data_IF_680069399693
#
_entry.id   IF_680069399693
#
_cell.length_a   1.000
_cell.length_b   1.000
_cell.length_c   1.000
_cell.angle_alpha   90.00
_cell.angle_beta   90.00
_cell.angle_gamma   90.00
#
_symmetry.space_group_name_H-M   'P 1'
#
loop_
_entity.id
_entity.type
_entity.pdbx_description
1 polymer ?
#
# COMPACT_ATOMS: atom_id res chain seq x y z
N UNK A 1 -21.49 37.86 12.90
CA UNK A 1 -20.84 36.59 12.90
C UNK A 1 -19.62 36.40 12.09
N UNK A 2 -18.57 36.12 11.48
CA UNK A 2 -18.17 35.80 10.22
C UNK A 2 -17.09 34.50 10.84
N UNK A 3 -17.48 33.48 9.57
CA UNK A 3 -16.40 32.48 9.62
C UNK A 3 -16.10 31.87 8.62
N UNK A 4 -15.46 30.95 8.42
CA UNK A 4 -14.66 30.64 7.12
C UNK A 4 -14.53 29.07 7.21
N UNK A 5 -15.05 28.17 5.95
CA UNK A 5 -15.16 26.76 6.29
C UNK A 5 -14.44 26.07 4.96
N UNK A 6 -13.74 25.28 4.97
CA UNK A 6 -13.70 24.41 5.80
C UNK A 6 -12.07 24.77 6.88
N UNK A 7 -12.49 23.96 8.29
CA UNK A 7 -11.49 24.06 8.89
C UNK A 7 -10.47 25.28 9.41
N UNK A 8 -11.48 26.67 9.08
CA UNK A 8 -10.95 27.96 9.87
C UNK A 8 -11.84 28.52 11.28
N UNK A 9 -13.02 27.98 10.89
CA UNK A 9 -13.88 28.08 11.89
C UNK A 9 -14.39 29.98 12.04
N UNK A 10 -14.83 30.51 13.17
CA UNK A 10 -14.46 31.67 13.06
C UNK A 10 -13.34 32.49 13.73
N UNK A 11 -13.60 33.65 12.34
CA UNK A 11 -12.41 34.75 11.95
C UNK A 11 -13.47 36.59 12.26
N UNK A 12 -12.36 37.23 12.75
CA UNK A 12 -13.04 38.38 12.75
C UNK A 12 -13.61 39.03 11.32
N UNK A 13 -14.24 40.41 11.58
CA UNK A 13 -14.88 40.52 10.01
C UNK A 13 -13.61 41.29 9.46
N UNK A 14 -12.53 41.44 9.75
CA UNK A 14 -11.29 41.93 8.96
C UNK A 14 -10.64 41.30 9.09
N UNK A 15 -9.12 41.56 8.45
CA UNK A 15 -7.94 40.58 8.59
C UNK A 15 -7.81 39.80 7.73
N UNK A 16 -6.21 39.11 7.64
CA UNK A 16 -5.95 38.08 6.44
C UNK A 16 -5.34 36.87 7.35
N UNK A 17 -5.28 36.06 6.72
CA UNK A 17 -5.00 34.34 7.12
C UNK A 17 -4.27 33.60 5.85
N UNK A 18 -3.18 33.00 6.67
CA UNK A 18 -2.76 32.10 5.56
C UNK A 18 -2.88 30.81 5.74
N UNK A 19 -3.11 30.12 5.03
CA UNK A 19 -3.43 28.99 4.46
C UNK A 19 -2.85 28.18 3.17
N UNK A 20 -2.62 26.66 3.92
CA UNK A 20 -1.47 26.02 2.88
C UNK A 20 -2.36 24.58 3.12
N UNK A 21 -3.09 24.33 2.06
CA UNK A 21 -4.05 23.25 1.54
C UNK A 21 -3.68 22.31 0.85
N UNK A 22 -3.41 20.62 1.12
CA UNK A 22 -3.33 20.01 0.92
C UNK A 22 -4.15 19.29 -0.25
N UNK A 23 -4.98 19.62 -0.69
CA UNK A 23 -5.70 19.29 -1.70
C UNK A 23 -6.52 20.77 -2.15
N UNK A 24 -6.57 20.58 -3.12
CA UNK A 24 -7.84 21.91 -4.24
C UNK A 24 -8.56 22.40 -3.18
N UNK A 25 -8.93 23.38 -2.49
CA UNK A 25 -9.80 23.56 -1.36
C UNK A 25 -10.54 24.83 -1.74
N UNK A 26 -11.95 24.49 -1.74
CA UNK A 26 -12.75 26.14 -1.34
C UNK A 26 -13.10 26.33 -0.13
N UNK A 27 -12.22 27.77 0.37
CA UNK A 27 -13.05 28.31 1.37
C UNK A 27 -14.11 29.29 1.24
N UNK A 28 -15.70 28.76 1.97
CA UNK A 28 -16.23 29.87 1.75
C UNK A 28 -16.74 31.05 3.12
N UNK A 29 -16.63 31.55 2.86
CA UNK A 29 -16.71 32.71 3.77
C UNK A 29 -18.43 33.55 4.44
N UNK A 30 -18.80 32.87 5.88
CA UNK A 30 -20.16 33.39 5.96
C UNK A 30 -19.79 34.82 6.95
N UNK A 31 -20.63 35.41 6.44
CA UNK A 31 -20.96 36.56 7.63
C UNK A 31 -22.68 36.75 8.01
N UNK A 32 -23.05 36.79 9.22
CA UNK A 32 -24.17 37.02 9.58
C UNK A 32 -24.36 38.02 10.53
N UNK A 33 -25.26 39.32 10.57
CA UNK A 33 -25.22 40.26 11.31
C UNK A 33 -26.77 40.55 11.20
N UNK A 34 -27.13 41.65 11.53
CA UNK A 34 -28.84 41.99 11.70
C UNK A 34 -29.25 42.02 10.39
N UNK A 35 -28.71 42.55 9.51
CA UNK A 35 -29.08 42.75 7.89
C UNK A 35 -29.46 41.57 7.39
N UNK A 36 -28.90 40.33 7.83
CA UNK A 36 -29.30 39.06 7.44
C UNK A 36 -27.61 37.96 6.89
N UNK A 37 -27.67 37.41 6.18
CA UNK A 37 -26.82 36.69 6.09
C UNK A 37 -26.08 36.38 4.72
N UNK A 38 -24.59 36.75 4.57
CA UNK A 38 -23.99 36.80 3.09
C UNK A 38 -22.53 35.53 3.15
N UNK A 39 -22.31 35.19 2.11
CA UNK A 39 -21.69 34.16 1.57
C UNK A 39 -20.66 34.28 0.61
N UNK A 40 -19.46 34.23 0.54
CA UNK A 40 -18.70 34.28 -0.87
C UNK A 40 -17.85 33.11 -0.55
N UNK A 41 -17.11 32.35 -2.02
CA UNK A 41 -16.15 31.50 -2.17
C UNK A 41 -14.81 31.93 -2.51
N UNK A 42 -13.39 31.75 -2.30
CA UNK A 42 -12.18 31.47 -2.63
C UNK A 42 -11.75 29.88 -3.20
N UNK A 43 -11.34 29.43 -3.78
CA UNK A 43 -10.58 28.72 -4.76
C UNK A 43 -9.27 28.52 -4.51
N UNK A 44 -8.78 27.75 -3.33
CA UNK A 44 -7.16 27.73 -3.46
C UNK A 44 -6.44 26.31 -4.69
N UNK A 45 -5.98 26.68 -5.00
CA UNK A 45 -5.68 24.78 -6.34
C UNK A 45 -4.86 24.66 -5.66
N UNK A 46 -4.34 23.75 -5.68
CA UNK A 46 -3.06 22.47 -5.47
C UNK A 46 -2.82 21.82 -6.19
N UNK A 47 -1.92 21.68 -7.17
CA UNK A 47 -1.16 20.47 -8.20
C UNK A 47 -0.65 19.87 -7.34
N UNK A 48 -1.38 18.34 -6.78
CA UNK A 48 -0.67 17.22 -6.44
C UNK A 48 0.20 16.61 -7.51
N UNK A 49 1.72 16.68 -7.33
CA UNK A 49 2.56 15.66 -7.64
C UNK A 49 1.89 13.89 -8.18
N UNK A 50 0.76 13.33 -7.70
CA UNK A 50 0.43 12.48 -7.65
C UNK A 50 -1.10 12.35 -8.60
N UNK A 51 -0.81 11.19 -9.73
CA UNK A 51 -1.96 10.76 -10.35
C UNK A 51 -2.12 9.69 -10.41
N UNK A 52 -3.72 9.13 -10.23
CA UNK A 52 -3.87 7.57 -10.00
C UNK A 52 -5.06 7.16 -10.97
N UNK A 53 -4.78 6.47 -11.43
CA UNK A 53 -6.53 5.74 -12.21
C UNK A 53 -6.49 4.22 -12.56
N UNK A 54 -7.73 4.04 -12.43
CA UNK A 54 -8.26 2.32 -12.03
C UNK A 54 -8.46 2.19 -13.68
N UNK A 55 -7.53 0.97 -14.15
CA UNK A 55 -7.70 0.25 -15.45
C UNK A 55 -9.18 -0.63 -15.57
N UNK A 56 -8.92 -1.59 -14.78
CA UNK A 56 -9.79 -2.67 -14.91
C UNK A 56 -10.58 -2.68 -12.70
N UNK A 57 -12.15 -2.46 -12.86
CA UNK A 57 -13.40 -2.72 -13.68
C UNK A 57 -13.14 -1.66 -14.05
N UNK A 58 -13.54 -1.37 -15.66
CA UNK A 58 -13.97 -0.18 -15.81
C UNK A 58 -15.28 0.34 -15.12
N UNK A 59 -15.53 1.82 -15.18
CA UNK A 59 -16.61 1.93 -14.54
C UNK A 59 -18.17 1.73 -15.81
N UNK A 60 -18.91 1.40 -14.62
CA UNK A 60 -20.63 0.80 -15.19
C UNK A 60 -20.11 -1.04 -14.96
N UNK A 61 -19.02 -1.11 -14.81
CA UNK A 61 -19.14 -3.05 -15.47
C UNK A 61 -19.80 -3.61 -14.32
N UNK A 62 -21.04 -4.89 -15.00
CA UNK A 62 -21.10 -5.93 -14.59
C UNK A 62 -20.60 -6.73 -13.96
N UNK A 63 -20.33 -7.12 -12.89
CA UNK A 63 -19.51 -8.21 -12.35
C UNK A 63 -20.25 -9.43 -11.77
N UNK A 64 -20.04 -10.76 -12.23
CA UNK A 64 -20.91 -11.88 -12.05
C UNK A 64 -20.31 -12.84 -10.52
N UNK A 65 -19.58 -12.57 -9.64
CA UNK A 65 -18.82 -12.75 -8.75
C UNK A 65 -19.26 -12.09 -7.38
N UNK A 66 -18.73 -12.35 -6.19
CA UNK A 66 -18.94 -11.69 -5.11
C UNK A 66 -17.66 -10.78 -4.87
N UNK A 67 -16.29 -10.93 -5.77
CA UNK A 67 -15.48 -10.10 -5.72
C UNK A 67 -14.53 -9.56 -7.31
N UNK A 68 -13.95 -8.59 -7.01
CA UNK A 68 -13.07 -8.41 -8.61
C UNK A 68 -11.83 -7.66 -8.17
N UNK A 69 -11.01 -8.19 -9.32
CA UNK A 69 -9.59 -7.51 -9.28
C UNK A 69 -9.21 -6.35 -9.43
N UNK A 70 -8.84 -5.48 -8.72
CA UNK A 70 -8.60 -4.12 -9.23
C UNK A 70 -7.61 -3.82 -9.90
N UNK A 71 -7.12 -3.49 -11.18
CA UNK A 71 -6.19 -3.00 -11.38
C UNK A 71 -6.07 -1.41 -11.95
N UNK A 72 -4.35 -0.67 -11.71
CA UNK A 72 -4.81 0.43 -12.22
C UNK A 72 -3.04 0.89 -12.33
N UNK A 73 -3.03 2.83 -12.95
CA UNK A 73 -1.85 2.96 -13.04
C UNK A 73 -1.75 4.36 -11.90
N UNK A 74 -0.32 4.69 -11.86
CA UNK A 74 -0.45 5.73 -11.06
C UNK A 74 1.40 6.76 -11.07
N UNK A 75 0.94 7.93 -10.67
CA UNK A 75 2.32 8.22 -10.87
C UNK A 75 2.41 9.13 -10.01
N UNK A 76 4.21 9.35 -9.53
CA UNK A 76 4.12 10.63 -8.41
C UNK A 76 5.98 11.11 -8.87
N UNK A 77 5.00 12.21 -9.43
CA UNK A 77 6.33 13.00 -10.01
C UNK A 77 7.49 13.72 -9.23
N UNK A 78 7.08 13.66 -7.60
CA UNK A 78 8.02 14.44 -6.83
C UNK A 78 8.81 13.49 -6.12
N UNK A 79 9.01 12.04 -6.86
CA UNK A 79 9.84 10.71 -6.67
C UNK A 79 9.81 10.37 -4.98
N UNK A 80 8.62 10.82 -4.16
CA UNK A 80 8.47 10.20 -2.59
C UNK A 80 7.76 9.17 -2.77
N UNK A 81 7.69 8.40 -1.78
CA UNK A 81 6.86 6.67 -1.50
C UNK A 81 5.92 6.96 -1.87
N UNK A 82 5.15 6.53 -2.12
CA UNK A 82 3.61 6.42 -2.37
C UNK A 82 2.78 5.15 -2.08
N UNK A 83 2.18 5.21 -1.42
CA UNK A 83 1.27 3.82 -0.84
C UNK A 83 -0.24 3.97 -1.84
N UNK A 84 -0.63 2.85 -1.65
CA UNK A 84 -1.64 2.49 -2.70
C UNK A 84 -2.91 1.81 -2.04
N UNK A 85 -3.88 2.31 -1.83
CA UNK A 85 -4.85 1.21 -1.11
C UNK A 85 -6.10 1.60 -2.15
N UNK A 86 -7.05 0.00 -2.20
CA UNK A 86 -8.25 -0.13 -2.71
C UNK A 86 -9.12 -0.44 -1.56
N UNK A 87 -10.51 0.60 -1.80
CA UNK A 87 -10.96 0.33 -0.07
C UNK A 87 -10.62 -0.26 1.08
N UNK A 88 -9.54 0.46 1.17
CA UNK A 88 -8.56 0.22 2.36
C UNK A 88 -7.75 -1.04 2.49
N UNK A 89 -7.76 -1.70 1.35
CA UNK A 89 -6.76 -3.10 1.07
C UNK A 89 -5.46 -2.54 0.35
N UNK A 90 -4.24 -2.66 1.00
CA UNK A 90 -3.24 -2.67 0.31
C UNK A 90 -2.81 -3.24 -0.91
N UNK A 91 -2.43 -2.56 -2.07
CA UNK A 91 -2.04 -3.05 -3.06
C UNK A 91 -0.79 -3.38 -3.65
N UNK A 92 -0.51 -4.35 -4.35
CA UNK A 92 0.84 -4.89 -4.96
C UNK A 92 1.35 -3.50 -5.96
N UNK A 93 2.66 -3.26 -6.08
CA UNK A 93 2.84 -2.01 -6.83
C UNK A 93 4.19 -2.57 -7.63
N UNK A 94 4.29 -2.61 -8.53
CA UNK A 94 5.34 -2.84 -9.59
C UNK A 94 5.16 -1.58 -10.72
N UNK A 95 6.46 -0.72 -10.58
CA UNK A 95 6.65 0.10 -11.29
C UNK A 95 5.78 1.37 -11.51
N UNK A 96 4.63 1.73 -11.99
CA UNK A 96 3.60 2.72 -12.50
C UNK A 96 2.25 1.70 -12.30
N UNK A 97 2.23 0.68 -11.98
CA UNK A 97 1.31 -0.38 -12.08
C UNK A 97 0.43 -0.75 -10.54
N UNK A 98 -0.16 -0.73 -10.28
CA UNK A 98 -1.04 -1.52 -9.22
C UNK A 98 -2.10 -2.42 -9.47
N UNK A 99 -1.98 -3.16 -8.14
CA UNK A 99 -3.13 -4.41 -7.83
C UNK A 99 -3.46 -5.03 -6.99
N UNK A 100 -4.79 -5.43 -6.90
CA UNK A 100 -5.32 -5.47 -5.32
C UNK A 100 -6.14 -6.67 -5.78
N UNK A 101 -5.78 -8.16 -5.21
CA UNK A 101 -6.75 -9.29 -5.52
C UNK A 101 -8.12 -9.03 -4.53
N UNK A 102 -9.40 -10.07 -5.20
CA UNK A 102 -10.28 -9.74 -4.73
C UNK A 102 -11.04 -8.62 -3.79
N UNK A 103 -11.24 -7.66 -4.15
CA UNK A 103 -12.04 -6.95 -3.59
C UNK A 103 -13.70 -7.24 -3.64
N UNK A 104 -13.90 -7.25 -1.99
CA UNK A 104 -15.35 -7.54 -2.11
C UNK A 104 -15.99 -6.81 -2.34
N UNK A 105 -16.93 -7.13 -3.10
CA UNK A 105 -18.89 -6.75 -3.59
C UNK A 105 -19.97 -7.09 -2.93
N UNK A 106 -20.87 -6.33 -2.65
CA UNK A 106 -21.94 -6.06 -2.34
C UNK A 106 -22.64 -6.93 -3.42
N UNK A 107 -23.60 -7.33 -3.41
CA UNK A 107 -25.25 -7.76 -4.37
C UNK A 107 -25.91 -6.50 -4.85
N UNK A 108 -25.36 -5.63 -5.99
CA UNK A 108 -26.35 -4.41 -6.39
C UNK A 108 -24.66 -3.29 -6.88
N UNK A 109 -25.08 -2.43 -6.50
CA UNK A 109 -24.25 -1.13 -6.83
C UNK A 109 -23.20 -0.76 -6.11
N UNK A 110 -21.87 -0.90 -6.40
CA UNK A 110 -20.33 -0.75 -5.19
C UNK A 110 -19.92 0.44 -5.85
N UNK A 111 -19.60 1.07 -4.92
CA UNK A 111 -17.76 2.32 -5.60
C UNK A 111 -16.67 1.31 -5.25
N UNK A 112 -15.91 1.73 -5.84
CA UNK A 112 -14.39 1.22 -5.61
C UNK A 112 -13.65 2.42 -6.03
N UNK A 113 -12.53 2.86 -4.85
CA UNK A 113 -12.22 3.40 -4.76
C UNK A 113 -10.44 3.56 -4.32
N UNK A 114 -9.71 3.75 -5.22
CA UNK A 114 -8.20 3.41 -5.10
C UNK A 114 -7.64 5.27 -4.75
N UNK A 115 -6.95 4.86 -3.09
CA UNK A 115 -6.08 6.12 -2.92
C UNK A 115 -4.79 5.83 -3.29
N UNK A 116 -3.84 6.82 -3.43
CA UNK A 116 -2.67 7.00 -3.51
C UNK A 116 -2.37 8.10 -2.33
N UNK A 117 -0.94 7.89 -1.76
CA UNK A 117 -1.01 8.76 -0.56
C UNK A 117 0.40 8.70 -0.22
N UNK A 118 1.41 9.91 -0.56
CA UNK A 118 3.02 10.06 -0.08
C UNK A 118 3.19 10.07 1.01
N UNK A 119 4.87 9.96 1.27
CA UNK A 119 5.06 10.34 3.03
C UNK A 119 5.03 11.93 3.28
N UNK A 120 4.68 12.75 2.22
CA UNK A 120 4.74 13.94 2.57
C UNK A 120 2.94 14.30 2.59
N UNK A 121 2.30 13.61 2.71
CA UNK A 121 0.80 13.16 2.83
C UNK A 121 -0.08 13.91 1.82
N UNK A 122 0.57 14.35 0.69
CA UNK A 122 -0.08 14.07 -0.48
C UNK A 122 -1.03 13.49 -1.11
N UNK A 123 -2.38 13.24 -1.27
CA UNK A 123 -3.18 12.13 -1.75
C UNK A 123 -3.90 12.46 -3.09
N UNK A 124 -4.27 11.49 -3.71
CA UNK A 124 -5.05 11.55 -4.65
C UNK A 124 -6.03 10.27 -4.77
N UNK A 125 -7.29 10.28 -5.37
CA UNK A 125 -8.07 9.38 -5.60
C UNK A 125 -8.71 8.89 -6.81
N UNK A 126 -8.97 7.87 -6.82
CA UNK A 126 -9.95 7.43 -8.61
C UNK A 126 -10.78 6.37 -7.75
N UNK A 127 -12.17 6.77 -8.46
CA UNK A 127 -13.42 5.66 -8.06
C UNK A 127 -14.31 5.21 -9.47
N UNK A 128 -14.74 4.15 -9.33
CA UNK A 128 -15.34 3.54 -10.29
C UNK A 128 -16.66 3.25 -9.35
N UNK A 129 -17.72 2.87 -10.26
CA UNK A 129 -19.04 2.55 -10.13
C UNK A 129 -19.01 1.21 -10.95
N UNK A 130 -19.52 0.16 -9.97
CA UNK A 130 -19.43 -1.51 -10.49
C UNK A 130 -21.14 -1.97 -10.06
N UNK A 131 -21.94 -2.83 -10.86
CA UNK A 131 -23.25 -3.80 -10.16
C UNK A 131 -22.39 -4.81 -10.11
N UNK A 132 -22.66 -5.47 -8.84
CA UNK A 132 -22.56 -7.12 -8.82
C UNK A 132 -23.36 -7.92 -8.53
N UNK A 133 -23.58 -9.19 -9.39
CA UNK A 133 -24.82 -10.63 -9.07
C UNK A 133 -23.97 -11.28 -8.43
N UNK A 134 -24.16 -12.06 -7.42
CA UNK A 134 -23.44 -13.40 -6.98
C UNK A 134 -24.28 -14.82 -7.40
N UNK A 135 -23.25 -14.86 -8.68
CA UNK A 135 -24.26 -16.46 -9.30
C UNK A 135 -24.12 -17.70 -8.07
N UNK A 136 -24.74 -18.69 -8.26
CA UNK A 136 -25.15 -20.07 -7.12
C UNK A 136 -23.71 -20.46 -6.94
N UNK A 137 -22.66 -20.34 -8.46
CA UNK A 137 -22.16 -21.16 -8.99
C UNK A 137 -20.82 -20.13 -8.90
N UNK A 138 -19.58 -20.15 -8.01
CA UNK A 138 -18.44 -19.70 -8.58
C UNK A 138 -17.29 -20.68 -7.98
N UNK A 139 -16.13 -20.12 -8.36
CA UNK A 139 -14.68 -20.55 -7.90
C UNK A 139 -14.39 -19.56 -7.52
N UNK A 140 -13.52 -19.41 -6.18
CA UNK A 140 -12.12 -18.30 -5.97
C UNK A 140 -11.13 -18.95 -6.11
N UNK A 141 -9.70 -18.41 -6.67
CA UNK A 141 -8.57 -18.80 -6.42
C UNK A 141 -7.98 -17.57 -5.57
N UNK A 142 -6.56 -18.61 -4.86
CA UNK A 142 -6.67 -17.78 -3.30
C UNK A 142 -4.61 -18.18 -3.43
N UNK A 143 -3.68 -17.12 -3.47
CA UNK A 143 -2.69 -17.92 -3.40
C UNK A 143 -2.02 -17.75 -1.96
N UNK A 144 -1.06 -18.44 -1.23
CA UNK A 144 -0.91 -18.33 0.25
C UNK A 144 -0.14 -17.37 0.81
N UNK A 145 0.59 -17.08 -0.76
CA UNK A 145 1.39 -15.19 -0.65
C UNK A 145 1.50 -14.75 -2.13
N UNK A 146 1.07 -13.68 -2.00
CA UNK A 146 0.56 -13.12 -3.17
C UNK A 146 1.94 -12.08 -3.88
N UNK A 147 2.80 -11.74 -2.61
CA UNK A 147 4.52 -11.01 -3.05
C UNK A 147 5.32 -11.27 -2.51
N UNK A 148 6.51 -11.22 -3.04
CA UNK A 148 8.13 -11.48 -2.41
C UNK A 148 9.00 -11.40 -3.38
N UNK A 149 10.63 -11.37 -2.96
CA UNK A 149 11.87 -11.74 -3.53
C UNK A 149 12.09 -12.81 -4.30
N UNK A 150 12.31 -12.89 -5.22
CA UNK A 150 13.09 -13.89 -5.75
C UNK A 150 14.05 -14.67 -4.93
N UNK A 151 14.34 -16.09 -5.60
CA UNK A 151 12.97 -17.04 -5.76
C UNK A 151 12.05 -17.11 -4.88
N UNK A 152 10.55 -16.85 -5.54
CA UNK A 152 9.35 -16.55 -4.97
C UNK A 152 8.60 -18.34 -5.44
N UNK A 153 8.59 -18.98 -4.02
CA UNK A 153 7.84 -20.00 -4.02
C UNK A 153 6.30 -19.71 -3.17
N UNK A 154 5.62 -20.23 -3.78
CA UNK A 154 4.05 -20.15 -3.38
C UNK A 154 3.11 -21.15 -3.76
N UNK A 155 1.88 -21.36 -3.39
CA UNK A 155 1.07 -22.61 -3.12
C UNK A 155 -0.44 -21.61 -3.96
N UNK A 156 -0.98 -21.94 -4.82
CA UNK A 156 -2.38 -21.57 -5.60
C UNK A 156 -3.12 -22.44 -4.98
N UNK A 157 -4.90 -22.48 -4.53
CA UNK A 157 -5.50 -22.88 -3.89
C UNK A 157 -6.98 -22.44 -4.54
N UNK A 158 -7.82 -23.48 -5.43
CA UNK A 158 -9.39 -23.23 -5.43
C UNK A 158 -9.91 -23.55 -5.12
N UNK A 159 -11.16 -22.23 -4.67
CA UNK A 159 -12.33 -22.86 -3.71
C UNK A 159 -13.35 -22.69 -5.08
N UNK A 160 -14.44 -23.55 -4.48
CA UNK A 160 -15.53 -23.16 -5.21
C UNK A 160 -17.08 -23.73 -4.03
N UNK A 161 -18.25 -22.99 -5.02
CA UNK A 161 -19.25 -23.61 -3.87
C UNK A 161 -19.64 -25.39 -4.29
N UNK A 162 -18.88 -25.75 -5.14
CA UNK A 162 -18.93 -27.06 -5.66
C UNK A 162 -17.52 -27.87 -5.16
N UNK A 163 -17.64 -28.88 -5.67
CA UNK A 163 -16.42 -29.90 -5.60
C UNK A 163 -15.43 -29.46 -6.70
N UNK A 164 -13.55 -29.28 -6.55
CA UNK A 164 -13.01 -29.07 -7.45
C UNK A 164 -12.73 -30.69 -7.77
N UNK A 165 -12.49 -31.38 -9.34
CA UNK A 165 -11.82 -32.60 -9.47
C UNK A 165 -11.42 -32.60 -10.48
N UNK A 166 -10.73 -31.54 -11.11
CA UNK A 166 -10.27 -31.29 -12.46
C UNK A 166 -10.02 -29.39 -12.85
N UNK A 167 -8.82 -29.24 -12.65
CA UNK A 167 -8.67 -27.68 -12.96
C UNK A 167 -7.48 -27.44 -13.67
N UNK A 168 -7.56 -26.35 -14.73
CA UNK A 168 -6.29 -25.83 -15.35
C UNK A 168 -6.07 -24.17 -14.63
N UNK A 169 -5.07 -24.50 -14.34
CA UNK A 169 -3.93 -23.12 -14.33
C UNK A 169 -3.56 -22.47 -16.03
N UNK A 170 -4.16 -21.44 -16.07
CA UNK A 170 -3.05 -20.61 -17.29
C UNK A 170 -2.31 -19.46 -16.35
N UNK A 171 -1.73 -18.73 -17.16
CA UNK A 171 -0.66 -17.67 -16.53
C UNK A 171 -0.58 -16.81 -17.90
N UNK A 172 -0.10 -15.12 -17.62
CA UNK A 172 0.19 -14.28 -18.39
C UNK A 172 0.78 -13.47 -17.47
N UNK A 173 1.90 -12.37 -18.23
CA UNK A 173 3.25 -11.86 -17.86
C UNK A 173 4.43 -12.73 -17.59
N UNK A 174 4.75 -12.07 -15.95
CA UNK A 174 5.92 -13.36 -16.21
C UNK A 174 5.87 -14.81 -16.15
N UNK A 175 6.47 -15.57 -16.67
CA UNK A 175 6.34 -17.10 -16.56
C UNK A 175 6.92 -17.65 -15.40
N UNK A 176 6.21 -18.71 -14.70
CA UNK A 176 6.79 -19.47 -13.69
C UNK A 176 8.33 -20.22 -13.83
N UNK A 177 8.88 -20.66 -13.51
CA UNK A 177 9.60 -21.88 -13.97
C UNK A 177 9.17 -23.06 -13.68
N UNK A 178 8.41 -23.39 -12.44
CA UNK A 178 7.83 -24.50 -12.38
C UNK A 178 6.26 -24.10 -11.92
N UNK A 179 5.39 -25.11 -12.44
CA UNK A 179 4.04 -24.89 -11.98
C UNK A 179 3.59 -26.09 -12.39
N UNK A 180 3.15 -26.96 -10.85
CA UNK A 180 2.53 -28.34 -10.99
C UNK A 180 1.51 -28.24 -10.07
N UNK A 181 0.55 -29.76 -10.69
CA UNK A 181 -0.58 -29.51 -10.01
C UNK A 181 -0.13 -30.66 -8.58
N UNK A 182 -0.53 -30.32 -7.65
CA UNK A 182 -0.30 -31.48 -6.28
C UNK A 182 -1.66 -32.20 -6.25
N UNK A 183 -2.51 -31.30 -5.98
CA UNK A 183 -4.04 -31.71 -5.97
C UNK A 183 -5.13 -31.48 -6.99
N UNK A 184 -6.26 -31.76 -7.48
CA UNK A 184 -7.15 -31.00 -8.22
C UNK A 184 -6.96 -30.11 -7.90
N UNK A 185 -7.23 -29.34 -6.46
CA UNK A 185 -7.85 -27.84 -6.13
C UNK A 185 -6.11 -27.09 -6.23
N UNK A 186 -5.09 -27.85 -5.43
CA UNK A 186 -3.54 -27.23 -5.14
C UNK A 186 -2.80 -27.19 -6.45
N UNK A 187 -2.28 -26.17 -6.29
CA UNK A 187 -0.70 -26.28 -7.48
C UNK A 187 0.56 -25.32 -6.99
N UNK A 188 1.32 -25.96 -7.17
CA UNK A 188 2.98 -25.22 -6.49
C UNK A 188 3.28 -24.20 -7.57
N UNK A 189 4.31 -23.36 -7.25
CA UNK A 189 4.52 -22.53 -8.31
C UNK A 189 5.38 -21.80 -7.99
N UNK A 190 7.04 -22.22 -9.03
CA UNK A 190 8.18 -21.24 -8.13
C UNK A 190 8.46 -20.23 -9.48
N UNK A 191 8.88 -19.07 -9.27
CA UNK A 191 9.10 -17.71 -9.92
C UNK A 191 10.76 -17.39 -9.50
N UNK A 192 10.81 -16.60 -10.40
CA UNK A 192 12.87 -16.30 -10.87
C UNK A 192 12.71 -14.59 -11.29
N UNK A 193 11.78 -15.08 -12.22
CA UNK A 193 11.82 -13.42 -12.54
C UNK A 193 11.05 -12.23 -12.14
N UNK A 194 11.19 -11.49 -11.87
CA UNK A 194 11.09 -10.09 -11.36
C UNK A 194 9.56 -9.31 -12.52
N UNK A 195 8.65 -9.09 -11.68
CA UNK A 195 7.27 -8.87 -12.50
C UNK A 195 6.28 -9.03 -11.55
N UNK A 196 4.91 -8.68 -12.32
CA UNK A 196 3.73 -9.68 -12.25
C UNK A 196 2.99 -10.34 -13.29
N UNK A 197 3.01 -11.49 -12.82
CA UNK A 197 2.19 -12.94 -13.36
C UNK A 197 0.72 -12.84 -12.86
N UNK A 198 -0.05 -13.03 -13.80
CA UNK A 198 -1.66 -13.16 -13.49
C UNK A 198 -2.16 -14.74 -14.15
N UNK A 199 -2.42 -15.42 -12.62
CA UNK A 199 -2.80 -16.77 -12.65
C UNK A 199 -4.53 -16.87 -13.24
N UNK A 200 -4.90 -17.64 -13.88
CA UNK A 200 -6.34 -18.19 -14.49
C UNK A 200 -6.35 -19.25 -13.89
N UNK A 201 -7.41 -19.41 -13.06
CA UNK A 201 -8.01 -21.44 -12.76
C UNK A 201 -9.40 -21.15 -13.41
N UNK A 202 -9.51 -22.18 -14.00
CA UNK A 202 -10.53 -23.24 -15.34
C UNK A 202 -11.15 -24.29 -14.33
N UNK A 203 -12.15 -24.05 -14.25
CA UNK A 203 -12.85 -25.39 -13.44
C UNK A 203 -14.46 -25.46 -14.47
N UNK A 204 -14.77 -26.85 -15.01
CA UNK A 204 -15.89 -27.03 -15.60
C UNK A 204 -16.89 -27.24 -14.63
N UNK A 205 -18.01 -27.67 -14.57
CA UNK A 205 -18.88 -27.63 -13.52
C UNK A 205 -20.24 -27.94 -14.44
N UNK A 206 -21.00 -28.93 -14.50
CA UNK A 206 -21.88 -29.31 -15.24
C UNK A 206 -22.12 -28.51 -16.85
N UNK A 207 -20.93 -28.63 -17.09
CA UNK A 207 -20.57 -28.14 -18.83
C UNK A 207 -20.58 -26.60 -18.88
N UNK A 208 -20.42 -26.03 -17.44
CA UNK A 208 -20.24 -24.46 -17.69
C UNK A 208 -19.01 -24.19 -16.84
N UNK A 209 -18.16 -23.46 -17.61
CA UNK A 209 -16.93 -22.98 -17.10
C UNK A 209 -16.64 -21.81 -16.24
N UNK A 210 -15.85 -21.82 -15.31
CA UNK A 210 -15.61 -21.35 -13.77
C UNK A 210 -14.43 -20.62 -13.95
N UNK A 211 -14.45 -19.44 -14.06
CA UNK A 211 -12.76 -18.76 -14.08
C UNK A 211 -12.34 -18.27 -12.53
N UNK A 212 -11.57 -17.88 -12.53
CA UNK A 212 -11.05 -16.88 -11.79
C UNK A 212 -9.56 -16.79 -11.50
N UNK A 213 -9.25 -15.39 -11.49
CA UNK A 213 -7.80 -14.40 -11.46
C UNK A 213 -7.42 -14.12 -10.65
N UNK A 214 -6.14 -13.96 -10.22
CA UNK A 214 -5.26 -13.64 -8.97
C UNK A 214 -3.92 -12.81 -9.57
N UNK A 215 -3.55 -12.33 -9.05
CA UNK A 215 -2.05 -11.50 -9.84
C UNK A 215 -0.93 -11.99 -8.75
N UNK A 216 0.36 -12.47 -8.95
CA UNK A 216 1.57 -12.18 -7.69
C UNK A 216 2.63 -12.01 -8.57
N UNK A 217 3.32 -10.91 -7.24
CA UNK A 217 4.31 -10.42 -7.69
C UNK A 217 5.29 -10.86 -6.81
N UNK A 218 6.46 -10.95 -7.97
CA UNK A 218 8.08 -10.81 -7.55
C UNK A 218 8.66 -9.29 -7.91
N UNK A 219 9.06 -8.98 -6.59
CA UNK A 219 9.48 -7.56 -6.35
C UNK A 219 10.14 -7.16 -6.93
N UNK A 220 10.59 -6.21 -7.72
CA UNK A 220 12.19 -5.45 -7.91
C UNK A 220 12.66 -4.88 -6.46
N UNK A 221 13.83 -6.11 -6.05
CA UNK A 221 14.18 -6.48 -5.12
C UNK A 221 15.29 -4.96 -4.78
N UNK A 222 15.80 -4.33 -6.08
CA UNK A 222 17.35 -3.32 -5.69
C UNK A 222 16.28 -1.98 -5.88
N UNK A 223 14.93 -1.63 -6.22
CA UNK A 223 14.49 -0.64 -6.08
C UNK A 223 13.81 -0.15 -4.42
N UNK A 224 13.32 -1.62 -4.20
CA UNK A 224 12.73 -1.59 -2.20
C UNK A 224 14.08 -1.62 -1.41
N UNK A 225 15.36 -2.67 -2.34
CA UNK A 225 16.53 -2.44 -1.09
C UNK A 225 16.98 -0.63 -1.18
N UNK A 226 17.04 0.02 -2.11
CA UNK A 226 17.50 1.25 -2.14
C UNK A 226 16.71 1.98 -1.52
N UNK A 227 15.33 2.10 -1.33
CA UNK A 227 14.45 2.64 -0.52
C UNK A 227 14.65 2.68 1.28
N UNK A 228 15.08 1.35 1.45
CA UNK A 228 15.09 0.90 2.98
C UNK A 228 16.08 1.52 3.54
N UNK A 229 17.78 1.31 2.79
CA UNK A 229 18.50 1.61 2.70
C UNK A 229 18.50 3.49 3.22
N UNK A 230 18.15 4.14 2.11
CA UNK A 230 17.73 5.22 2.48
C UNK A 230 16.92 5.50 3.64
N UNK A 231 15.64 5.24 3.81
CA UNK A 231 15.19 5.20 5.15
C UNK A 231 16.10 4.67 6.36
N UNK A 232 16.65 3.99 6.18
CA UNK A 232 17.63 3.94 7.79
C UNK A 232 18.58 4.80 8.11
N UNK A 233 19.08 4.80 6.56
CA UNK A 233 20.46 6.01 6.75
C UNK A 233 19.56 7.73 7.56
N UNK A 234 18.67 8.08 6.45
CA UNK A 234 17.30 9.18 7.23
C UNK A 234 17.12 9.28 8.83
N UNK A 235 17.07 8.01 8.60
CA UNK A 235 16.64 8.06 9.98
C UNK A 235 17.61 8.28 11.40
N UNK A 236 18.86 7.18 11.25
CA UNK A 236 19.93 7.07 11.59
C UNK A 236 20.59 8.75 12.30
N UNK A 237 20.88 9.14 10.79
CA UNK A 237 20.98 10.74 10.85
C UNK A 237 20.51 11.81 11.67
N UNK A 238 18.65 11.44 11.09
CA UNK A 238 17.86 12.35 12.47
C UNK A 238 18.31 11.87 13.79
N UNK A 239 18.50 10.82 14.67
CA UNK A 239 19.07 10.61 16.06
C UNK A 239 20.16 11.17 16.58
N UNK A 240 21.63 10.93 15.27
CA UNK A 240 22.64 11.54 15.79
C UNK A 240 22.78 13.49 15.37
N UNK A 241 21.47 13.57 15.23
CA UNK A 241 21.62 15.03 15.36
C UNK A 241 20.54 15.34 16.65
N UNK A 242 19.73 14.65 17.54
CA UNK A 242 19.02 14.76 18.48
C UNK A 242 17.89 14.84 18.24
N UNK A 243 17.76 14.69 17.01
CA UNK A 243 16.27 15.31 16.28
C UNK A 243 15.07 13.73 16.81
N UNK A 244 14.73 13.56 17.71
CA UNK A 244 14.29 11.92 18.02
C UNK A 244 12.45 12.28 17.02
N UNK A 245 11.86 13.52 17.56
CA UNK A 245 10.61 13.60 16.78
C UNK A 245 10.90 12.81 15.25
N UNK A 246 11.52 13.55 14.90
CA UNK A 246 11.90 13.31 12.91
C UNK A 246 12.10 11.95 12.73
N UNK A 247 12.78 11.25 13.79
CA UNK A 247 13.32 9.77 13.46
C UNK A 247 12.36 8.90 13.59
N UNK A 248 11.65 9.07 14.68
CA UNK A 248 10.09 8.92 15.07
C UNK A 248 8.99 8.53 13.84
N UNK A 249 8.92 9.29 12.86
CA UNK A 249 8.39 9.07 11.54
C UNK A 249 8.18 7.83 11.00
N UNK A 250 9.84 7.86 10.90
CA UNK A 250 10.19 6.38 10.63
C UNK A 250 9.68 5.10 10.77
N UNK A 251 9.04 5.11 12.30
CA UNK A 251 8.69 3.81 12.80
C UNK A 251 7.50 3.85 12.31
N UNK A 252 6.83 2.30 12.57
CA UNK A 252 5.09 2.46 12.73
C UNK A 252 4.62 2.87 13.50
N UNK A 253 2.68 3.29 13.19
CA UNK A 253 2.42 4.10 14.27
C UNK A 253 2.27 3.03 15.89
N UNK A 254 2.21 1.94 15.57
CA UNK A 254 2.04 0.73 16.23
C UNK A 254 3.79 0.64 17.69
N UNK A 255 4.53 0.32 17.23
CA UNK A 255 5.65 0.61 17.39
C UNK A 255 6.58 1.91 18.12
N UNK A 256 5.87 3.50 17.60
CA UNK A 256 6.53 4.31 17.92
C UNK A 256 6.64 4.67 19.35
N UNK A 257 5.76 4.65 20.14
CA UNK A 257 5.61 5.08 21.34
C UNK A 257 7.13 4.43 22.53
N UNK A 258 7.05 2.98 21.79
CA UNK A 258 7.99 2.30 22.88
C UNK A 258 9.50 2.64 22.40
N UNK A 259 9.79 3.10 20.92
CA UNK A 259 10.90 3.36 20.45
C UNK A 259 11.05 4.99 21.06
N UNK A 260 10.69 5.74 21.01
CA UNK A 260 10.19 7.37 21.75
C UNK A 260 10.58 7.18 22.92
N UNK A 261 10.07 6.01 23.92
CA UNK A 261 10.33 5.74 25.20
C UNK A 261 12.06 5.21 25.66
N UNK A 262 12.36 4.46 24.62
CA UNK A 262 13.68 3.82 24.44
C UNK A 262 15.03 5.06 23.87
N UNK A 263 14.60 5.55 22.71
CA UNK A 263 15.63 6.83 22.73
C UNK A 263 15.52 8.12 23.79
N UNK A 264 14.94 8.41 24.31
CA UNK A 264 14.53 9.27 25.33
C UNK A 264 15.37 8.71 26.45
N UNK A 265 15.33 7.39 26.89
CA UNK A 265 16.09 6.96 28.02
C UNK A 265 17.65 6.49 27.86
N UNK A 266 18.19 6.60 26.27
CA UNK A 266 19.37 6.65 25.72
C UNK A 266 19.64 7.89 25.28
N UNK A 267 19.29 8.48 25.45
CA UNK A 267 19.37 10.00 24.99
C UNK A 267 21.11 10.29 24.87
N UNK A 268 21.23 10.49 25.96
CA UNK A 268 22.98 10.28 26.44
C UNK A 268 24.03 9.61 25.61
N UNK A 269 23.26 8.54 25.25
CA UNK A 269 24.51 7.53 24.44
C UNK A 269 24.12 7.17 23.23
N UNK A 270 22.53 7.99 22.26
CA UNK A 270 22.48 7.72 20.98
C UNK A 270 23.78 7.86 20.17
N UNK A 271 24.69 8.42 20.31
CA UNK A 271 25.53 8.66 19.29
C UNK A 271 26.46 7.51 19.62
N UNK A 272 26.61 7.50 20.31
CA UNK A 272 27.89 5.69 20.38
C UNK A 272 26.78 4.63 19.72
N UNK A 273 26.05 4.91 19.76
CA UNK A 273 24.77 3.48 19.87
C UNK A 273 24.49 3.50 18.25
N UNK A 274 23.99 4.73 17.28
CA UNK A 274 24.09 5.31 16.28
C UNK A 274 25.51 4.79 15.11
N UNK A 275 26.79 5.13 15.66
CA UNK A 275 28.54 4.80 15.38
C UNK A 275 28.26 3.35 15.48
N UNK A 276 27.62 2.69 16.07
CA UNK A 276 27.51 1.16 16.41
C UNK A 276 27.20 0.61 15.26
N UNK A 277 25.97 1.34 14.87
CA UNK A 277 25.05 0.59 14.03
C UNK A 277 25.71 0.81 12.66
N UNK A 278 26.04 -0.14 12.13
CA UNK A 278 26.68 -0.09 10.68
C UNK A 278 26.04 -0.38 9.15
N UNK A 279 25.76 -1.39 8.88
CA UNK A 279 25.20 -1.92 7.69
C UNK A 279 23.92 -2.87 8.19
N UNK A 280 22.76 -2.69 7.32
CA UNK A 280 21.91 -3.63 6.94
C UNK A 280 22.02 -4.58 5.75
N UNK A 281 21.55 -5.24 5.43
CA UNK A 281 21.59 -6.45 4.03
C UNK A 281 20.04 -6.99 3.90
N UNK A 282 20.17 -6.65 3.04
CA UNK A 282 18.32 -7.45 3.19
C UNK A 282 18.56 -9.06 3.19
N UNK A 283 17.67 -9.61 3.58
CA UNK A 283 17.49 -10.60 4.00
C UNK A 283 16.38 -11.62 2.80
N UNK A 284 15.08 -10.90 2.53
CA UNK A 284 14.25 -11.32 1.86
C UNK A 284 12.81 -10.36 2.06
N UNK A 285 12.52 -10.16 0.84
CA UNK A 285 10.88 -9.51 1.15
C UNK A 285 9.73 -10.60 0.86
N UNK A 286 8.47 -10.26 1.94
CA UNK A 286 7.35 -11.10 1.59
C UNK A 286 6.38 -10.51 1.74
N UNK A 287 5.02 -10.46 0.97
CA UNK A 287 3.82 -9.39 1.17
C UNK A 287 4.55 -8.22 1.87
N UNK A 288 3.85 -7.74 2.66
CA UNK A 288 4.31 -6.45 3.37
C UNK A 288 4.98 -6.39 4.29
N UNK A 289 6.13 -7.19 3.94
CA UNK A 289 7.51 -7.55 5.12
C UNK A 289 8.92 -7.44 4.15
N UNK A 290 9.84 -6.62 4.78
CA UNK A 290 11.37 -6.69 4.82
C UNK A 290 11.96 -6.94 5.53
N UNK A 291 12.92 -8.02 5.29
CA UNK A 291 14.20 -8.72 6.80
C UNK A 291 15.17 -8.21 6.36
N UNK A 292 16.04 -7.38 7.38
CA UNK A 292 17.16 -7.08 7.18
C UNK A 292 18.09 -7.86 8.51
N UNK A 293 19.36 -8.04 8.16
CA UNK A 293 20.62 -7.98 8.83
C UNK A 293 21.01 -7.04 9.52
N UNK A 294 20.65 -6.46 10.44
CA UNK A 294 21.79 -5.51 10.83
C UNK A 294 23.05 -5.80 11.68
N UNK A 295 23.94 -5.11 10.92
CA UNK A 295 25.61 -5.49 11.80
C UNK A 295 26.31 -4.28 12.66
N UNK A 296 26.13 -4.61 13.82
CA UNK A 296 27.10 -3.26 14.29
C UNK A 296 28.53 -3.61 14.92
N UNK A 297 28.70 -3.08 15.58
CA UNK A 297 30.08 -2.73 16.27
C UNK A 297 29.91 -2.48 18.01
N UNK A 298 29.98 -2.97 18.95
CA UNK A 298 30.18 -1.94 20.10
C UNK A 298 31.33 -2.50 20.74
N UNK A 299 32.15 -1.61 21.52
CA UNK A 299 33.50 -1.96 22.25
C UNK A 299 34.55 -3.01 21.38
N UNK A 300 34.49 -2.89 20.14
CA UNK A 300 35.30 -3.79 19.25
C UNK A 300 34.39 -5.17 19.12
N UNK A 301 33.59 -5.27 19.66
CA UNK A 301 32.40 -6.55 19.55
C UNK A 301 31.44 -6.37 18.56
N UNK A 302 31.19 -7.66 17.29
CA UNK A 302 30.61 -7.54 16.52
C UNK A 302 29.22 -7.58 17.28
N UNK A 303 28.04 -7.18 16.68
CA UNK A 303 26.69 -7.63 16.81
C UNK A 303 25.50 -7.60 15.61
N UNK A 304 24.76 -8.54 15.69
CA UNK A 304 24.01 -8.99 14.60
C UNK A 304 22.03 -8.54 15.03
N UNK A 305 21.40 -8.61 14.92
CA UNK A 305 20.18 -7.82 14.85
C UNK A 305 19.10 -7.98 13.83
N UNK A 306 17.71 -8.70 14.35
CA UNK A 306 16.69 -8.48 12.62
C UNK A 306 16.13 -6.85 12.86
N UNK A 307 16.17 -6.56 11.91
CA UNK A 307 15.58 -4.89 11.30
C UNK A 307 14.71 -5.54 10.57
N UNK A 308 13.50 -5.16 11.12
CA UNK A 308 12.21 -5.34 10.11
C UNK A 308 11.68 -4.00 9.51
N UNK A 309 11.15 -4.20 8.43
CA UNK A 309 10.01 -2.92 7.56
C UNK A 309 8.96 -3.51 7.28
N UNK A 310 7.89 -2.70 7.90
CA UNK A 310 6.89 -3.07 7.15
C UNK A 310 6.21 -2.20 6.72
N UNK A 311 5.48 -2.35 5.58
CA UNK A 311 4.40 -1.42 4.95
C UNK A 311 3.14 -0.96 5.80
N UNK A 312 2.34 -0.20 6.22
CA UNK A 312 1.22 0.51 7.24
C UNK A 312 0.23 0.40 6.02
N UNK A 313 -0.97 0.99 6.78
CA UNK A 313 -2.31 0.62 6.52
C UNK A 313 -2.39 2.21 4.89
N UNK A 314 -1.00 2.84 5.20
CA UNK A 314 -1.09 3.60 4.10
C UNK A 314 -0.07 3.28 2.53
N UNK A 315 0.24 1.81 3.13
CA UNK A 315 0.81 1.38 1.81
C UNK A 315 2.52 1.83 1.81
N UNK A 316 2.97 2.80 2.88
CA UNK A 316 4.55 3.29 2.78
C UNK A 316 5.12 2.59 4.16
N UNK A 317 6.27 2.02 4.14
CA UNK A 317 7.20 1.55 4.37
C UNK A 317 7.79 2.17 6.08
N UNK A 318 7.97 1.05 6.76
CA UNK A 318 8.06 2.02 8.25
C UNK A 318 8.87 0.66 9.13
N UNK A 319 9.52 1.43 9.82
CA UNK A 319 10.22 0.57 11.03
C UNK A 319 9.46 -0.26 11.60
N UNK A 320 9.52 -1.40 12.43
CA UNK A 320 8.33 -2.00 13.31
C UNK A 320 9.59 -2.57 14.15
N UNK A 321 10.58 -3.17 14.27
CA UNK A 321 11.83 -3.52 14.60
C UNK A 321 13.29 -3.42 14.70
N UNK A 322 14.12 -3.08 15.54
CA UNK A 322 15.55 -3.58 15.98
C UNK A 322 16.41 -3.46 17.00
#
# INVERSE_FOLDING_TARGET
>A
MVSIEPDIGIVDSDGTLSVAPMQTTTYTITAIGTGGTVSQSATVRVDSPISINIVSPADGASIDRPDVMVRGTFANTGGSETGITVNGVLAMVYGNEFVVNNVPLEPGTNTIIATAMDINGHSQSADVSVSAAVPEHYIELHANITSGSAPLDFSLHIRGTFSIQDAIITYTGIAPVELMEVEPDEFQVSMIDEGIAWYTAKVVHEGVTYTDTIAVMVVDVAEIDALLQQKWTDMKKRLGNGDIPGALEYFSEATRPTFEYNFNLLNAHLDEIIAGMRSITLVKIEEDMAEYNLVGEQAGQPFSFYLLFQKTGDGTWRIVNF
#
